data_IF_170450388681
#
_entry.id   IF_170450388681
#
_cell.length_a   1.000
_cell.length_b   1.000
_cell.length_c   1.000
_cell.angle_alpha   90.00
_cell.angle_beta   90.00
_cell.angle_gamma   90.00
#
_symmetry.space_group_name_H-M   'P 1'
#
loop_
_entity.id
_entity.type
_entity.pdbx_description
1 polymer ?
#
# COMPACT_ATOMS: atom_id res chain seq x y z
N UNK A 1 9.16 23.39 -16.01
CA UNK A 1 8.14 23.58 -14.75
C UNK A 1 6.61 22.38 -15.38
N UNK A 2 7.00 21.59 -13.90
CA UNK A 2 5.99 20.73 -14.08
C UNK A 2 4.37 20.78 -13.59
N UNK A 3 3.54 20.42 -14.53
CA UNK A 3 2.43 20.91 -14.85
C UNK A 3 1.38 19.77 -13.42
N UNK A 4 0.93 20.48 -12.67
CA UNK A 4 -0.01 20.29 -11.51
C UNK A 4 -1.45 20.50 -11.99
N UNK A 5 -2.50 19.70 -11.89
CA UNK A 5 -3.83 19.64 -11.97
C UNK A 5 -4.55 19.02 -10.81
N UNK A 6 -5.84 19.73 -10.59
CA UNK A 6 -6.75 19.04 -9.79
C UNK A 6 -8.16 19.15 -10.13
N UNK A 7 -8.69 18.45 -9.87
CA UNK A 7 -9.94 17.93 -10.00
C UNK A 7 -10.79 19.05 -9.78
N UNK A 8 -12.71 18.54 -9.97
CA UNK A 8 -13.92 20.59 -9.31
C UNK A 8 -13.46 20.57 -8.16
N UNK A 9 -13.29 19.30 -7.41
CA UNK A 9 -13.43 18.73 -5.68
C UNK A 9 -12.11 19.78 -5.51
N UNK A 10 -11.05 19.63 -5.86
CA UNK A 10 -9.47 20.37 -5.83
C UNK A 10 -8.32 18.86 -5.06
N UNK A 11 -8.87 17.84 -6.18
CA UNK A 11 -8.19 16.30 -5.42
C UNK A 11 -7.27 16.80 -6.72
N UNK A 12 -5.65 16.47 -6.22
CA UNK A 12 -4.47 16.40 -7.33
C UNK A 12 -4.64 15.11 -8.23
N UNK A 13 -4.88 15.60 -9.32
CA UNK A 13 -4.87 14.20 -10.43
C UNK A 13 -3.73 14.45 -11.44
N UNK A 14 -2.98 15.06 -11.04
CA UNK A 14 -1.76 15.76 -11.90
C UNK A 14 -0.37 16.09 -10.97
N UNK A 15 0.52 15.29 -11.69
CA UNK A 15 1.96 15.57 -10.74
C UNK A 15 2.88 15.50 -11.90
N UNK A 16 3.48 16.59 -12.35
CA UNK A 16 4.38 16.24 -13.16
C UNK A 16 4.08 15.12 -14.42
N UNK A 17 4.60 14.13 -14.79
CA UNK A 17 4.49 13.03 -15.48
C UNK A 17 3.86 12.22 -14.55
N UNK A 18 3.39 12.06 -13.56
CA UNK A 18 1.91 11.00 -12.69
C UNK A 18 0.42 11.56 -13.10
N UNK A 19 -0.22 10.85 -13.02
CA UNK A 19 -1.36 10.94 -13.43
C UNK A 19 -2.34 9.89 -12.17
N UNK A 20 -3.41 10.31 -11.68
CA UNK A 20 -4.10 10.32 -10.53
C UNK A 20 -5.54 9.53 -10.36
N UNK A 21 -5.76 8.63 -10.44
CA UNK A 21 -7.42 8.22 -10.80
C UNK A 21 -7.43 7.97 -8.93
N UNK A 22 -8.69 8.55 -8.12
CA UNK A 22 -9.22 8.36 -7.00
C UNK A 22 -10.91 7.87 -6.79
N UNK A 23 -11.03 7.20 -5.74
CA UNK A 23 -12.45 6.95 -5.76
C UNK A 23 -12.98 8.03 -5.17
N UNK A 24 -14.63 7.59 -4.76
CA UNK A 24 -14.83 8.65 -4.16
C UNK A 24 -14.78 9.02 -2.79
N UNK A 25 -14.15 8.51 -2.22
CA UNK A 25 -13.59 9.08 -0.93
C UNK A 25 -11.73 10.14 -1.01
N UNK A 26 -11.61 10.24 -2.37
CA UNK A 26 -10.68 10.77 -2.87
C UNK A 26 -9.37 9.83 -2.78
N UNK A 27 -9.25 8.53 -2.75
CA UNK A 27 -8.16 7.81 -1.90
C UNK A 27 -7.85 7.67 -3.33
N UNK A 28 -6.59 7.59 -3.92
CA UNK A 28 -5.90 7.27 -5.15
C UNK A 28 -6.20 5.39 -5.31
N UNK A 29 -6.71 5.20 -6.37
CA UNK A 29 -6.92 3.77 -6.72
C UNK A 29 -5.55 3.44 -7.92
N UNK A 30 -5.32 4.37 -8.31
CA UNK A 30 -4.12 4.31 -9.55
C UNK A 30 -3.58 5.23 -9.72
N UNK A 31 -2.03 4.87 -10.09
CA UNK A 31 -1.54 5.65 -10.05
C UNK A 31 -0.51 5.22 -11.34
N UNK A 32 -0.25 6.59 -12.52
CA UNK A 32 0.18 6.24 -14.05
C UNK A 32 1.30 7.05 -14.17
N UNK A 33 2.88 6.41 -14.62
CA UNK A 33 3.54 7.25 -15.14
C UNK A 33 3.23 7.57 -16.55
N UNK A 34 2.93 8.63 -17.32
CA UNK A 34 2.41 9.00 -18.28
C UNK A 34 3.70 9.22 -20.01
N UNK A 35 4.81 9.58 -19.18
CA UNK A 35 6.10 9.56 -19.72
C UNK A 35 6.51 8.38 -20.11
N UNK A 36 6.01 7.18 -19.12
CA UNK A 36 6.41 5.58 -19.44
C UNK A 36 5.83 5.29 -20.63
N UNK A 37 6.28 5.05 -21.75
CA UNK A 37 5.65 4.50 -22.78
C UNK A 37 5.50 3.18 -22.74
N UNK A 38 5.66 2.44 -21.70
CA UNK A 38 5.34 0.90 -21.52
C UNK A 38 3.85 1.06 -20.36
N UNK A 39 3.89 2.60 -20.12
CA UNK A 39 2.72 2.48 -19.60
C UNK A 39 2.68 1.88 -17.90
N UNK A 40 3.62 2.72 -17.41
CA UNK A 40 3.92 2.55 -15.74
C UNK A 40 2.60 2.79 -14.85
N UNK A 41 2.23 1.58 -14.50
CA UNK A 41 0.82 2.31 -13.74
C UNK A 41 0.82 0.99 -12.45
N UNK A 42 0.27 1.78 -11.29
CA UNK A 42 0.28 1.03 -10.08
C UNK A 42 -0.96 0.89 -9.52
N UNK A 43 -1.89 0.36 -9.00
CA UNK A 43 -3.20 -0.27 -8.78
C UNK A 43 -3.09 -0.25 -7.00
N UNK A 44 -4.37 0.51 -6.61
CA UNK A 44 -4.06 0.50 -4.99
C UNK A 44 -6.04 -0.39 -4.63
N UNK A 45 -5.93 -0.74 -3.51
CA UNK A 45 -6.79 -1.65 -3.27
C UNK A 45 -6.84 -0.92 -1.90
N UNK A 46 -8.38 -0.72 -0.83
CA UNK A 46 -8.15 -0.17 0.52
C UNK A 46 -9.39 -1.05 1.31
N UNK A 47 -9.24 -1.39 2.22
CA UNK A 47 -9.93 -1.96 3.14
C UNK A 47 -11.21 -0.75 3.98
N UNK A 48 -12.55 -1.26 3.58
CA UNK A 48 -13.82 -0.35 3.98
C UNK A 48 -13.16 0.86 4.01
N UNK A 49 -13.80 1.88 4.73
CA UNK A 49 -13.93 3.47 4.07
C UNK A 49 -12.55 4.33 4.48
N UNK A 50 -11.51 3.39 5.61
CA UNK A 50 -10.81 4.61 6.10
C UNK A 50 -9.72 4.02 4.99
N UNK A 51 -8.39 5.00 5.15
CA UNK A 51 -7.31 4.85 4.48
C UNK A 51 -6.29 3.61 4.74
N UNK A 52 -6.95 2.39 5.23
CA UNK A 52 -6.23 1.07 5.34
C UNK A 52 -6.39 0.47 4.26
N UNK A 53 -4.72 0.45 3.50
CA UNK A 53 -4.26 -0.20 2.03
C UNK A 53 -4.59 -1.44 2.69
N UNK A 54 -5.33 -2.41 1.52
CA UNK A 54 -5.38 -3.68 1.29
C UNK A 54 -4.20 -4.12 -0.20
N UNK A 55 -4.10 -3.60 -0.66
CA UNK A 55 -3.28 -3.52 -1.78
C UNK A 55 -2.81 -2.44 -2.56
N UNK A 56 -1.33 -2.61 -2.68
CA UNK A 56 -0.31 -1.59 -3.09
C UNK A 56 0.19 -1.81 -4.41
N UNK A 57 -0.53 -2.64 -5.42
CA UNK A 57 -0.20 -3.19 -6.54
C UNK A 57 1.13 -4.42 -6.27
N UNK A 58 2.20 -4.15 -5.54
CA UNK A 58 2.66 -5.58 -4.96
C UNK A 58 2.54 -6.24 -4.62
N UNK A 59 1.82 -5.67 -2.97
CA UNK A 59 1.48 -6.70 -2.01
C UNK A 59 -0.10 -6.53 -1.50
N UNK A 60 0.02 -7.47 -0.78
CA UNK A 60 -1.94 -7.69 -0.13
C UNK A 60 -1.19 -7.64 1.20
N UNK A 61 -2.40 -6.80 1.52
CA UNK A 61 -1.89 -6.88 3.55
C UNK A 61 -3.31 -6.88 4.48
N UNK A 62 -3.27 -7.91 5.46
CA UNK A 62 -3.79 -8.42 6.22
C UNK A 62 -4.40 -7.63 7.69
N UNK A 63 -5.45 -7.57 8.52
CA UNK A 63 -5.01 -6.61 9.72
C UNK A 63 -5.60 -7.90 10.69
N UNK A 64 -5.59 -7.24 12.31
CA UNK A 64 -6.56 -7.84 12.80
C UNK A 64 -7.81 -6.34 13.09
N UNK A 65 -8.64 -6.90 13.74
CA UNK A 65 -10.17 -6.12 14.12
C UNK A 65 -9.79 -4.67 14.51
N UNK A 66 -8.41 -4.47 15.50
CA UNK A 66 -8.08 -3.38 15.59
C UNK A 66 -6.94 -2.31 14.98
N UNK A 67 -6.97 -2.71 13.65
CA UNK A 67 -6.06 -2.47 12.74
C UNK A 67 -4.39 -2.52 12.86
N UNK A 68 -3.88 -3.70 13.81
CA UNK A 68 -2.76 -4.22 13.61
C UNK A 68 -2.26 -5.31 12.49
N UNK A 69 -1.04 -4.74 11.77
CA UNK A 69 -0.44 -5.75 10.31
C UNK A 69 -0.47 -7.19 10.56
N UNK A 70 -1.18 -7.66 10.38
CA UNK A 70 -0.68 -9.52 10.80
C UNK A 70 -0.20 -10.22 9.55
N UNK A 71 -0.37 -9.46 8.21
CA UNK A 71 0.27 -10.29 7.08
C UNK A 71 0.60 -9.50 5.90
N UNK A 72 1.33 -9.79 5.07
CA UNK A 72 2.28 -9.41 4.17
C UNK A 72 1.95 -10.50 2.87
N UNK A 73 1.68 -10.31 1.63
CA UNK A 73 1.46 -11.16 0.51
C UNK A 73 1.76 -10.84 -0.42
N UNK A 74 3.14 -11.08 -1.46
CA UNK A 74 3.72 -10.64 -2.28
C UNK A 74 3.13 -11.28 -3.49
N UNK A 75 3.75 -11.52 -4.69
CA UNK A 75 3.91 -12.47 -6.21
C UNK A 75 4.28 -13.87 -5.61
N UNK A 76 5.47 -14.63 -4.90
CA UNK A 76 6.25 -15.27 -4.25
C UNK A 76 5.53 -15.63 -2.97
N UNK A 77 5.24 -15.47 -2.26
CA UNK A 77 4.41 -16.00 -0.97
C UNK A 77 4.29 -14.77 -0.04
N UNK A 78 3.62 -15.26 1.22
CA UNK A 78 3.12 -14.98 2.60
C UNK A 78 3.77 -15.10 3.87
N UNK A 79 3.82 -13.84 4.38
CA UNK A 79 4.37 -14.00 5.74
C UNK A 79 3.09 -13.33 6.87
N UNK A 80 3.11 -13.81 8.10
CA UNK A 80 2.68 -13.38 8.82
C UNK A 80 3.29 -11.95 9.49
N UNK A 81 3.56 -10.79 10.23
CA UNK A 81 4.14 -9.60 10.39
C UNK A 81 3.77 -9.81 12.21
N UNK A 82 4.70 -9.77 12.91
CA UNK A 82 4.69 -9.50 14.27
C UNK A 82 5.22 -8.39 14.81
N UNK A 83 4.24 -7.30 15.05
CA UNK A 83 4.38 -5.96 15.10
C UNK A 83 4.75 -6.05 17.05
N UNK A 84 5.22 -4.49 17.03
CA UNK A 84 4.94 -4.44 18.65
C UNK A 84 4.16 -3.40 19.19
N UNK A 85 3.85 -2.75 20.29
CA UNK A 85 3.12 -1.81 20.75
C UNK A 85 2.54 -0.45 19.80
N UNK A 86 3.66 -0.11 19.21
CA UNK A 86 3.45 0.95 18.27
C UNK A 86 3.17 0.79 16.60
N UNK A 87 2.56 -0.33 16.36
CA UNK A 87 2.58 -1.35 15.32
C UNK A 87 3.61 -1.07 14.39
N UNK A 88 4.54 -1.19 14.57
CA UNK A 88 6.16 -1.13 13.92
C UNK A 88 6.29 -3.02 13.65
N UNK A 89 6.87 -2.95 12.79
CA UNK A 89 7.15 -4.34 12.35
C UNK A 89 8.59 -4.64 12.86
N UNK A 90 8.10 -6.21 13.69
CA UNK A 90 9.42 -6.20 14.49
C UNK A 90 9.73 -7.70 14.33
N UNK A 91 9.08 -8.47 13.33
CA UNK A 91 9.31 -9.85 12.88
C UNK A 91 8.49 -10.35 11.90
N UNK A 92 8.98 -11.63 11.45
CA UNK A 92 8.02 -11.60 10.28
C UNK A 92 8.08 -13.47 10.46
N UNK A 93 7.26 -14.46 10.21
CA UNK A 93 6.90 -16.09 10.20
C UNK A 93 6.86 -16.37 8.77
N UNK A 94 7.25 -17.58 8.56
CA UNK A 94 7.14 -17.53 6.93
C UNK A 94 5.74 -18.36 6.86
N UNK A 95 5.72 -18.53 5.62
CA UNK A 95 3.95 -19.25 5.35
C UNK A 95 3.35 -20.30 6.14
N UNK A 96 4.53 -20.70 6.83
CA UNK A 96 3.72 -22.20 7.68
C UNK A 96 3.52 -21.45 9.51
N UNK A 97 4.14 -20.83 9.86
CA UNK A 97 3.91 -19.63 10.73
C UNK A 97 4.86 -20.55 12.04
N UNK A 98 5.97 -21.31 10.95
CA UNK A 98 6.18 -22.22 12.23
C UNK A 98 8.06 -21.59 12.51
N UNK A 99 8.54 -20.78 12.08
CA UNK A 99 9.80 -20.27 12.25
C UNK A 99 9.57 -18.57 12.10
N UNK A 100 10.82 -17.55 12.81
CA UNK A 100 10.76 -16.89 12.35
C UNK A 100 11.49 -16.72 11.26
N UNK A 101 11.35 -15.67 10.36
CA UNK A 101 12.22 -15.71 9.02
C UNK A 101 12.76 -14.12 8.97
N UNK A 102 12.46 -13.15 9.42
CA UNK A 102 13.25 -11.74 9.56
C UNK A 102 13.10 -11.46 11.12
N UNK A 103 14.10 -10.36 11.48
CA UNK A 103 13.42 -9.43 12.47
C UNK A 103 14.22 -8.15 12.64
N UNK A 104 13.62 -7.23 13.22
CA UNK A 104 14.27 -6.04 13.26
C UNK A 104 14.34 -5.67 15.20
N UNK A 105 15.28 -4.53 15.28
CA UNK A 105 14.69 -4.29 16.74
C UNK A 105 15.10 -2.38 16.81
N UNK A 106 14.29 -1.26 16.90
CA UNK A 106 14.31 -0.28 17.02
C UNK A 106 14.62 -0.04 18.53
N UNK A 107 15.15 1.35 18.30
CA UNK A 107 16.15 2.24 19.76
C UNK A 107 14.90 3.24 19.61
#
# INVERSE_FOLDING_TARGET
NALFHTDAFGDQIVAGEQAYTQDALGRNITDTNTADSAGGSRTFAYSGADDTIASDGDNTYTYDPAGGLTGVKDATGGVLALTDQHNDVVGTFGQNASALTGSATYD
#
